data_IF_661998933384
#
_entry.id   IF_661998933384
#
_cell.length_a   1.000
_cell.length_b   1.000
_cell.length_c   1.000
_cell.angle_alpha   90.00
_cell.angle_beta   90.00
_cell.angle_gamma   90.00
#
_symmetry.space_group_name_H-M   'P 1'
#
loop_
_entity.id
_entity.type
_entity.pdbx_description
1 polymer ?
#
# COMPACT_ATOMS: atom_id res chain seq x y z
N UNK A 1 -10.54 16.26 9.23
CA UNK A 1 -11.60 15.61 8.69
C UNK A 1 -10.32 14.16 8.83
N UNK A 2 -10.41 13.53 9.81
CA UNK A 2 -9.93 12.03 10.18
C UNK A 2 -10.12 11.03 9.43
N UNK A 3 -10.35 10.91 8.14
CA UNK A 3 -10.78 10.04 7.64
C UNK A 3 -10.70 9.95 6.35
N UNK A 4 -9.97 9.14 5.43
CA UNK A 4 -9.89 9.42 4.10
C UNK A 4 -10.00 8.36 3.45
N UNK A 5 -10.62 7.96 1.75
CA UNK A 5 -10.30 7.20 1.14
C UNK A 5 -9.28 6.85 0.08
N UNK A 6 -8.70 5.33 -0.09
CA UNK A 6 -8.11 4.79 -0.79
C UNK A 6 -8.69 4.30 -1.90
N UNK A 7 -8.57 4.49 -3.29
CA UNK A 7 -8.71 4.41 -4.21
C UNK A 7 -7.78 3.91 -5.41
N UNK A 8 -8.24 2.73 -5.78
CA UNK A 8 -7.81 1.93 -7.42
C UNK A 8 -8.45 1.78 -7.87
N UNK A 9 -8.96 2.19 -9.10
CA UNK A 9 -9.98 1.99 -10.22
C UNK A 9 -11.34 2.32 -9.79
N UNK A 10 -12.09 1.52 -9.35
CA UNK A 10 -13.35 1.63 -9.25
C UNK A 10 -13.45 0.84 -7.38
N UNK A 11 -12.40 0.64 -7.27
CA UNK A 11 -12.50 0.05 -5.44
C UNK A 11 -11.74 1.04 -4.76
N UNK A 12 -12.52 1.16 -3.62
CA UNK A 12 -12.22 1.98 -2.61
C UNK A 12 -12.21 1.41 -1.33
N UNK A 13 -11.44 2.00 0.09
CA UNK A 13 -11.35 1.52 1.23
C UNK A 13 -11.06 2.45 1.90
N UNK A 14 -12.35 2.21 2.61
CA UNK A 14 -12.43 3.75 3.88
C UNK A 14 -11.38 3.79 4.91
N UNK A 15 -10.87 4.31 5.50
CA UNK A 15 -9.67 4.54 6.58
C UNK A 15 -10.40 5.41 7.43
N UNK A 16 -10.17 5.53 8.69
CA UNK A 16 -9.99 6.02 9.96
C UNK A 16 -8.95 6.84 10.33
N UNK A 17 -8.43 7.55 9.39
CA UNK A 17 -7.28 8.00 9.40
C UNK A 17 -7.04 9.31 9.03
N UNK A 18 -6.26 10.50 9.23
CA UNK A 18 -5.57 11.55 8.54
C UNK A 18 -5.38 10.89 7.40
N UNK A 19 -5.21 11.80 6.01
CA UNK A 19 -4.97 11.32 4.80
C UNK A 19 -3.01 11.36 4.96
N UNK A 20 -2.71 11.94 5.57
CA UNK A 20 -1.36 12.27 5.73
C UNK A 20 -0.64 11.25 6.28
N UNK A 21 -1.57 10.54 7.49
CA UNK A 21 -1.16 9.22 7.97
C UNK A 21 -0.63 8.24 7.21
N UNK A 22 -1.75 8.19 6.13
CA UNK A 22 -2.38 7.00 4.91
C UNK A 22 -0.94 7.43 4.42
N UNK A 23 -0.67 8.20 3.48
CA UNK A 23 0.35 8.20 2.80
C UNK A 23 1.87 8.13 3.61
N UNK A 24 2.13 8.52 4.68
CA UNK A 24 3.15 7.89 5.51
C UNK A 24 2.62 6.29 5.67
N UNK A 25 1.93 5.50 5.88
CA UNK A 25 1.58 4.15 5.70
C UNK A 25 1.96 4.06 4.39
N UNK A 26 1.48 4.19 3.10
CA UNK A 26 1.65 3.85 2.16
C UNK A 26 3.41 4.11 1.66
N UNK A 27 3.85 4.85 2.03
CA UNK A 27 5.14 4.87 2.18
C UNK A 27 5.93 3.72 2.65
N UNK A 28 6.01 3.28 3.58
CA UNK A 28 6.15 2.61 4.77
C UNK A 28 6.39 1.11 3.97
N UNK A 29 5.15 1.11 3.63
CA UNK A 29 4.63 -0.38 2.62
C UNK A 29 5.51 -0.40 1.07
N UNK A 30 5.82 0.26 0.58
CA UNK A 30 6.84 0.96 -0.07
C UNK A 30 8.32 0.57 0.10
N UNK A 31 8.83 1.17 1.00
CA UNK A 31 10.43 1.52 1.76
C UNK A 31 10.27 -0.41 2.31
N UNK A 32 9.23 -1.15 2.44
CA UNK A 32 9.59 -2.59 3.00
C UNK A 32 9.49 -3.19 1.88
N UNK A 33 8.18 -3.15 0.92
CA UNK A 33 8.45 -4.11 -0.84
C UNK A 33 10.01 -3.91 -0.60
N UNK A 34 10.19 -2.80 -1.58
CA UNK A 34 11.65 -2.67 -2.01
C UNK A 34 13.07 -3.00 -1.32
N UNK A 35 12.62 -2.59 0.17
CA UNK A 35 13.60 -3.80 0.74
C UNK A 35 14.28 -5.19 0.54
N UNK A 36 13.28 -5.98 0.53
CA UNK A 36 14.15 -7.48 -0.47
C UNK A 36 14.96 -7.25 -1.82
N UNK A 37 14.87 -6.26 -2.28
CA UNK A 37 15.45 -6.12 -3.55
C UNK A 37 16.82 -5.48 -3.14
N UNK A 38 17.46 -6.42 -2.59
CA UNK A 38 19.03 -5.74 -2.03
C UNK A 38 19.88 -5.68 -3.32
N UNK A 39 20.31 -5.71 -4.71
CA UNK A 39 20.82 -5.52 -5.57
C UNK A 39 20.05 -5.27 -6.61
N UNK A 40 19.18 -5.17 -7.00
CA UNK A 40 18.05 -4.75 -7.95
C UNK A 40 17.14 -3.99 -8.12
N UNK A 41 16.27 -3.32 -9.31
CA UNK A 41 15.42 -2.73 -8.82
C UNK A 41 13.97 -3.43 -8.57
N UNK A 42 13.47 -2.36 -8.50
CA UNK A 42 12.11 -3.25 -7.75
C UNK A 42 10.84 -3.52 -8.38
N UNK A 43 10.55 -5.28 -8.75
CA UNK A 43 9.76 -5.02 -9.99
C UNK A 43 8.42 -5.60 -8.86
N UNK A 44 7.37 -4.92 -9.46
CA UNK A 44 6.05 -5.08 -9.00
C UNK A 44 5.21 -5.54 -10.12
N UNK A 45 4.72 -7.16 -9.89
CA UNK A 45 4.24 -8.15 -10.69
C UNK A 45 2.89 -7.64 -11.27
N UNK A 46 2.28 -6.75 -10.74
CA UNK A 46 1.18 -6.46 -11.35
C UNK A 46 0.58 -4.72 -10.78
N UNK A 47 1.80 -4.30 -10.66
CA UNK A 47 1.77 -2.99 -10.14
C UNK A 47 2.00 -1.93 -8.86
N UNK A 48 2.54 -1.43 -8.65
CA UNK A 48 2.73 -0.09 -7.06
C UNK A 48 1.31 -0.38 -6.25
N UNK A 49 0.26 0.22 -7.22
CA UNK A 49 -1.10 0.75 -7.17
C UNK A 49 -1.71 -0.67 -6.40
N UNK A 50 -1.83 -1.83 -7.13
CA UNK A 50 -2.29 -3.49 -6.50
C UNK A 50 -1.69 -3.64 -5.56
N UNK A 51 -0.05 -3.56 -5.51
CA UNK A 51 0.23 -4.12 -4.38
C UNK A 51 0.10 -3.35 -3.00
N UNK A 52 -0.01 -1.96 -3.23
CA UNK A 52 -0.60 -0.74 -2.33
C UNK A 52 -2.01 -1.45 -1.85
N UNK A 53 -2.97 -1.42 -2.61
CA UNK A 53 -4.29 -1.72 -2.60
C UNK A 53 -4.75 -3.01 -1.81
N UNK A 54 -4.05 -4.34 -2.30
CA UNK A 54 -4.24 -5.62 -1.27
C UNK A 54 -3.64 -5.86 -0.31
N UNK A 55 -2.16 -4.83 0.13
CA UNK A 55 -1.42 -4.94 1.73
C UNK A 55 -2.36 -4.19 2.26
N UNK A 56 -3.19 -3.15 2.13
CA UNK A 56 -4.19 -2.38 2.75
C UNK A 56 -5.50 -2.77 2.97
N UNK A 57 -6.36 -3.77 2.27
CA UNK A 57 -7.41 -4.67 2.23
C UNK A 57 -7.20 -5.84 2.93
N UNK A 58 -6.42 -7.02 2.80
CA UNK A 58 -5.95 -8.00 3.33
C UNK A 58 -4.63 -7.98 4.18
N UNK A 59 -3.99 -7.32 4.37
CA UNK A 59 -2.95 -7.18 5.50
C UNK A 59 -3.23 -6.44 6.64
N UNK A 60 -3.97 -4.93 6.58
CA UNK A 60 -4.09 -4.17 7.37
C UNK A 60 -5.80 -4.29 7.70
N UNK A 61 -6.50 -4.93 6.67
CA UNK A 61 -7.76 -5.45 6.70
C UNK A 61 -8.87 -3.83 6.97
N UNK A 62 -8.36 -2.95 5.93
CA UNK A 62 -9.45 -2.13 5.32
C UNK A 62 -10.72 -2.66 5.13
N UNK A 63 -11.39 -2.22 5.08
CA UNK A 63 -13.20 -2.33 4.71
C UNK A 63 -13.01 -1.82 3.41
N UNK A 64 -14.34 -1.75 2.15
CA UNK A 64 -14.37 -1.66 1.30
C UNK A 64 -15.50 -0.73 1.35
N UNK A 65 -15.40 0.14 0.77
CA UNK A 65 -16.88 1.18 0.91
C UNK A 65 -17.48 1.50 -0.44
N UNK A 66 -18.21 1.35 -0.62
CA UNK A 66 -19.49 2.13 -2.52
C UNK A 66 -18.73 3.50 -2.44
N UNK A 67 -19.11 4.67 -1.31
CA UNK A 67 -19.10 6.37 -1.38
C UNK A 67 -17.82 6.85 -0.64
N UNK A 68 -17.31 7.68 -1.38
CA UNK A 68 -16.73 9.05 -0.92
C UNK A 68 -16.83 10.72 -0.91
N UNK A 69 -18.25 10.61 -0.57
CA UNK A 69 -18.58 11.93 -0.65
C UNK A 69 -17.96 12.53 0.80
N UNK A 70 -17.49 14.17 0.43
CA UNK A 70 -16.97 14.80 0.99
C UNK A 70 -15.83 14.16 1.99
N UNK A 71 -15.03 13.61 1.93
CA UNK A 71 -13.86 12.73 2.57
C UNK A 71 -13.00 12.65 1.27
N UNK A 72 -11.41 12.94 1.62
CA UNK A 72 -10.45 13.16 1.12
C UNK A 72 -9.77 11.70 0.34
N UNK A 73 -9.72 11.59 -1.09
CA UNK A 73 -9.06 10.58 -1.67
C UNK A 73 -8.35 10.45 -2.17
N UNK A 74 -7.34 9.22 -1.61
CA UNK A 74 -6.02 9.33 -2.23
C UNK A 74 -6.30 8.08 -3.21
N UNK A 75 -5.96 8.76 -4.69
CA UNK A 75 -6.46 8.01 -5.48
C UNK A 75 -4.96 7.15 -6.42
N UNK A 76 -4.59 5.55 -5.98
CA UNK A 76 -3.28 5.11 -6.00
C UNK A 76 -2.83 5.22 -7.61
N UNK A 77 -3.76 5.63 -8.41
CA UNK A 77 -3.40 5.60 -10.06
C UNK A 77 -2.70 7.01 -10.30
N UNK A 78 -2.96 7.83 -9.87
CA UNK A 78 -3.17 9.45 -9.87
C UNK A 78 -1.49 9.78 -8.99
N UNK A 79 -1.50 9.48 -8.12
CA UNK A 79 -0.23 9.32 -7.26
C UNK A 79 0.71 8.02 -7.30
N UNK A 80 2.47 8.54 -7.75
CA UNK A 80 3.43 7.66 -7.59
C UNK A 80 4.16 7.81 -6.02
N UNK A 81 3.99 6.59 -5.03
CA UNK A 81 4.36 6.28 -4.03
C UNK A 81 5.21 6.43 -4.01
N UNK A 82 6.43 7.25 -3.10
CA UNK A 82 7.97 7.15 -2.97
C UNK A 82 8.03 6.80 -1.65
N UNK A 83 9.52 5.51 -1.39
CA UNK A 83 9.62 4.78 0.06
C UNK A 83 10.23 6.07 0.79
N UNK A 84 9.93 5.59 1.49
CA UNK A 84 10.55 6.55 3.08
C UNK A 84 12.38 6.39 3.20
N UNK A 85 13.19 6.93 3.54
CA UNK A 85 14.11 6.41 3.98
C UNK A 85 14.63 5.34 4.60
N UNK A 86 13.50 4.36 5.93
CA UNK A 86 13.84 3.91 6.46
C UNK A 86 12.21 3.53 6.97
N UNK A 87 11.73 2.05 7.24
CA UNK A 87 10.56 1.39 7.89
C UNK A 87 10.53 2.13 9.36
N UNK A 88 8.81 2.75 9.65
CA UNK A 88 8.61 3.61 10.23
C UNK A 88 7.95 2.08 11.68
N UNK A 89 8.52 1.77 12.57
CA UNK A 89 8.17 0.45 13.12
C UNK A 89 6.40 0.80 13.68
N UNK A 90 5.85 1.48 13.78
CA UNK A 90 4.48 1.47 14.28
C UNK A 90 3.77 1.23 13.10
N UNK A 91 3.78 1.24 11.76
CA UNK A 91 3.43 0.59 10.85
C UNK A 91 3.85 -1.11 10.65
N UNK A 92 4.15 -1.56 11.41
CA UNK A 92 4.44 -3.35 11.73
C UNK A 92 3.27 -4.22 11.72
N UNK A 93 2.89 -4.71 10.13
CA UNK A 93 1.69 -5.71 10.46
C UNK A 93 2.40 -7.01 9.78
N UNK A 94 1.73 -8.41 10.48
CA UNK A 94 2.56 -9.53 10.24
C UNK A 94 1.84 -9.82 8.91
N UNK A 95 0.62 -9.37 9.06
CA UNK A 95 -0.34 -10.10 7.47
C UNK A 95 0.42 -8.87 6.49
N UNK A 96 0.36 -8.00 6.51
CA UNK A 96 1.27 -7.17 5.77
C UNK A 96 2.41 -7.71 5.21
N UNK A 97 2.87 -7.94 5.89
CA UNK A 97 4.41 -8.82 5.88
C UNK A 97 4.30 -9.60 4.92
N UNK A 98 3.42 -10.72 5.24
CA UNK A 98 3.57 -11.98 4.48
C UNK A 98 2.63 -11.72 3.24
N UNK A 99 2.20 -11.07 2.57
CA UNK A 99 1.63 -10.40 1.26
C UNK A 99 2.76 -9.58 0.67
N UNK A 100 3.47 -8.67 1.40
CA UNK A 100 4.80 -8.30 0.51
C UNK A 100 5.73 -9.51 0.73
N UNK A 101 5.73 -10.37 1.18
CA UNK A 101 6.75 -11.66 0.77
C UNK A 101 6.10 -12.42 0.03
N UNK A 102 5.34 -12.79 -0.16
CA UNK A 102 4.18 -13.65 -1.58
C UNK A 102 4.53 -12.74 -2.52
N UNK A 103 4.16 -11.60 -2.25
CA UNK A 103 4.51 -10.61 -4.16
C UNK A 103 5.70 -10.83 -4.73
N UNK A 104 6.74 -10.39 -3.43
CA UNK A 104 8.44 -10.65 -3.94
C UNK A 104 8.53 -12.35 -4.25
N UNK A 105 8.40 -12.94 -3.62
CA UNK A 105 8.38 -14.26 -4.27
C UNK A 105 7.87 -14.60 -5.60
N UNK A 106 7.11 -14.08 -5.66
CA UNK A 106 6.61 -14.29 -7.32
C UNK A 106 7.24 -13.63 -8.05
N UNK A 107 7.86 -12.68 -8.02
CA UNK A 107 8.70 -11.84 -9.02
C UNK A 107 9.98 -13.00 -9.32
N UNK A 108 10.48 -13.92 -8.47
CA UNK A 108 11.76 -14.84 -8.88
C UNK A 108 11.41 -15.56 -9.85
N UNK A 109 10.11 -16.23 -9.70
CA UNK A 109 9.62 -17.59 -10.52
C UNK A 109 9.00 -17.00 -11.84
N UNK A 110 9.08 -15.67 -12.39
CA UNK A 110 8.60 -14.60 -13.46
C UNK A 110 10.16 -14.71 -14.68
N UNK A 111 10.99 -14.35 -14.14
CA UNK A 111 12.47 -13.97 -14.06
C UNK A 111 13.21 -15.46 -15.39
#
# INVERSE_FOLDING_TARGET
MNACVIKLDHKHLYVELPASLVRDLLSDVVTRYESFFTFGEPVYPDGQPELLYNVLSDGYGLQSCDESLGVEVIDLRAQRVTANAAPKKQWKDVFAGRILAATFASTINRS
#
